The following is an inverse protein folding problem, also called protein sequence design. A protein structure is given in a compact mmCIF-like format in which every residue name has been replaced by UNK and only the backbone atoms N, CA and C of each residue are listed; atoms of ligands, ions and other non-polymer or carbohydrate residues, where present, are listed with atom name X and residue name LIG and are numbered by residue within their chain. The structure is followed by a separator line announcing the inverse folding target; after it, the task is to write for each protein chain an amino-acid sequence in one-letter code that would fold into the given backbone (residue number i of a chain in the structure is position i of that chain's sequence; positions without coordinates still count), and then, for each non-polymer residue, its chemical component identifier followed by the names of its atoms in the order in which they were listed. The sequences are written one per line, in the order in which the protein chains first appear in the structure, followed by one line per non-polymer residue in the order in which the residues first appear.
data_IF_033782524743
#
_entry.id   IF_033782524743
#
_cell.length_a   1.000
_cell.length_b   1.000
_cell.length_c   1.000
_cell.angle_alpha   90.00
_cell.angle_beta   90.00
_cell.angle_gamma   90.00
#
_symmetry.space_group_name_H-M   'P 1'
#
loop_
_entity.id
_entity.type
_entity.pdbx_description
1 polymer ?
#
# COMPACT_ATOMS: atom_id res chain seq x y z
N UNK A 1 -36.58 20.95 -26.43
CA UNK A 1 -37.56 20.83 -25.80
C UNK A 1 -37.44 19.05 -25.16
N UNK A 2 -36.70 18.39 -24.23
CA UNK A 2 -37.13 17.94 -23.02
C UNK A 2 -37.21 16.45 -23.99
N UNK A 3 -36.50 15.70 -23.14
CA UNK A 3 -35.90 14.70 -22.45
C UNK A 3 -36.82 13.21 -22.11
N UNK A 4 -36.04 12.47 -21.55
CA UNK A 4 -36.54 11.15 -21.10
C UNK A 4 -36.69 10.14 -21.50
N UNK A 5 -35.99 8.77 -21.76
CA UNK A 5 -35.60 8.29 -20.42
C UNK A 5 -36.38 6.47 -21.09
N UNK A 6 -36.11 5.57 -21.10
CA UNK A 6 -35.37 5.11 -19.67
C UNK A 6 -35.14 3.34 -20.02
N UNK A 7 -34.00 2.69 -19.84
CA UNK A 7 -33.99 1.14 -18.94
C UNK A 7 -35.13 0.13 -20.18
N UNK A 8 -33.38 -0.21 -20.63
CA UNK A 8 -33.23 -2.02 -21.21
C UNK A 8 -33.49 -2.58 -19.50
N UNK A 9 -34.46 -3.61 -19.73
CA UNK A 9 -34.85 -4.49 -18.81
C UNK A 9 -33.47 -5.48 -19.01
N UNK A 10 -32.61 -5.66 -18.04
CA UNK A 10 -31.92 -7.21 -17.73
C UNK A 10 -32.91 -8.17 -16.91
N UNK A 11 -33.07 -9.46 -17.63
CA UNK A 11 -33.64 -10.27 -17.55
C UNK A 11 -32.80 -11.34 -16.38
N UNK A 12 -32.89 -11.58 -15.27
CA UNK A 12 -32.67 -12.37 -14.58
C UNK A 12 -32.65 -13.69 -14.60
N UNK A 13 -31.21 -14.24 -15.05
CA UNK A 13 -31.16 -15.54 -14.98
C UNK A 13 -30.64 -16.20 -13.87
N UNK A 14 -31.51 -17.22 -12.74
CA UNK A 14 -31.17 -17.47 -11.72
C UNK A 14 -30.42 -19.12 -11.27
N UNK A 15 -29.37 -19.08 -10.95
CA UNK A 15 -28.78 -20.34 -10.73
C UNK A 15 -27.94 -20.36 -9.10
N UNK A 16 -28.45 -21.20 -8.44
CA UNK A 16 -28.11 -20.81 -7.03
C UNK A 16 -26.78 -22.08 -6.54
N UNK A 17 -25.94 -21.16 -5.83
CA UNK A 17 -24.64 -21.96 -5.33
C UNK A 17 -24.77 -20.91 -4.22
N UNK A 18 -25.68 -21.07 -3.06
CA UNK A 18 -24.92 -20.24 -1.81
C UNK A 18 -23.37 -20.85 -0.80
N UNK A 19 -22.05 -20.98 -1.54
CA UNK A 19 -21.06 -21.18 -0.68
C UNK A 19 -20.29 -19.91 -0.32
N UNK A 20 -20.36 -19.58 0.70
CA UNK A 20 -19.94 -18.58 1.53
C UNK A 20 -18.30 -18.76 1.30
N UNK A 21 -18.01 -17.82 0.35
CA UNK A 21 -16.56 -17.26 -0.28
C UNK A 21 -15.67 -16.99 0.55
N UNK A 22 -14.84 -17.96 1.04
CA UNK A 22 -13.72 -17.97 1.78
C UNK A 22 -12.88 -16.35 1.68
N UNK A 23 -13.46 -15.38 2.53
CA UNK A 23 -12.84 -14.44 2.59
C UNK A 23 -11.14 -14.20 3.21
N UNK A 24 -10.59 -15.09 2.80
CA UNK A 24 -9.23 -14.89 3.32
C UNK A 24 -8.41 -15.76 3.19
N UNK A 25 -7.80 -15.78 1.40
CA UNK A 25 -6.65 -16.39 0.99
C UNK A 25 -5.87 -15.81 1.77
N UNK A 26 -5.19 -16.51 2.66
CA UNK A 26 -3.81 -15.98 3.11
C UNK A 26 -2.43 -16.43 2.83
N UNK A 27 -2.34 -15.47 1.12
CA UNK A 27 -1.05 -15.60 0.82
C UNK A 27 -0.28 -15.33 1.36
N UNK A 28 0.89 -16.39 1.48
CA UNK A 28 2.26 -15.91 2.26
C UNK A 28 3.27 -15.32 1.95
N UNK A 29 2.86 -14.35 1.55
CA UNK A 29 3.98 -13.22 1.20
C UNK A 29 5.65 -13.82 1.57
N UNK A 30 6.51 -14.39 0.44
CA UNK A 30 7.61 -14.71 0.25
C UNK A 30 8.39 -13.97 1.13
N UNK A 31 8.69 -12.65 1.52
CA UNK A 31 9.27 -11.87 2.66
C UNK A 31 9.25 -12.71 3.90
N UNK A 32 8.47 -13.24 4.12
CA UNK A 32 8.36 -13.71 5.41
C UNK A 32 9.69 -15.11 5.87
N UNK A 33 9.54 -15.72 4.57
CA UNK A 33 10.82 -16.55 5.27
C UNK A 33 12.09 -15.72 5.35
N UNK A 34 12.56 -14.71 4.85
CA UNK A 34 13.75 -14.05 4.92
C UNK A 34 13.54 -13.05 6.24
N UNK A 35 12.66 -12.29 6.70
CA UNK A 35 12.19 -12.15 8.03
C UNK A 35 12.58 -13.40 8.97
N UNK A 36 11.90 -14.53 9.24
CA UNK A 36 12.01 -15.22 10.11
C UNK A 36 13.64 -15.66 10.35
N UNK A 37 14.51 -16.09 8.96
CA UNK A 37 16.00 -16.24 9.22
C UNK A 37 16.53 -15.22 9.86
N UNK A 38 16.43 -13.81 9.55
CA UNK A 38 16.57 -12.71 10.24
C UNK A 38 16.03 -12.74 11.47
N UNK A 39 15.20 -13.08 12.21
CA UNK A 39 14.84 -13.27 13.09
C UNK A 39 15.28 -13.65 14.15
N UNK A 40 15.34 -15.05 13.89
CA UNK A 40 16.09 -16.51 14.12
C UNK A 40 17.51 -15.82 14.21
N UNK A 41 18.33 -14.97 13.22
CA UNK A 41 19.83 -14.67 13.43
C UNK A 41 19.97 -13.65 14.78
N UNK A 42 18.64 -13.10 15.19
CA UNK A 42 18.54 -12.11 16.11
C UNK A 42 18.47 -12.78 17.29
N UNK A 43 17.56 -13.65 17.64
CA UNK A 43 17.23 -14.68 18.69
C UNK A 43 18.33 -15.29 19.21
N UNK A 44 19.50 -15.85 18.06
CA UNK A 44 20.83 -16.70 18.49
C UNK A 44 21.64 -15.67 19.12
N UNK A 45 21.84 -14.41 18.56
CA UNK A 45 22.19 -13.40 18.68
C UNK A 45 22.33 -12.75 20.47
N UNK A 46 21.30 -12.74 21.07
CA UNK A 46 19.85 -12.24 21.83
C UNK A 46 20.82 -13.31 23.26
N UNK A 47 20.19 -14.56 22.64
CA UNK A 47 20.70 -16.15 23.46
C UNK A 47 21.90 -15.95 23.75
N UNK A 48 22.99 -15.99 22.91
CA UNK A 48 24.15 -16.11 23.05
C UNK A 48 24.76 -15.03 23.86
N UNK A 49 24.21 -13.74 23.82
CA UNK A 49 24.94 -12.66 24.67
C UNK A 49 24.40 -13.00 26.01
N UNK A 50 22.96 -13.42 26.37
CA UNK A 50 22.28 -14.22 27.72
C UNK A 50 22.81 -14.94 28.15
N UNK A 51 23.58 -15.98 27.41
CA UNK A 51 23.82 -17.68 28.37
C UNK A 51 25.64 -16.77 28.50
N UNK A 52 26.51 -15.85 27.54
CA UNK A 52 27.72 -15.34 28.09
C UNK A 52 27.51 -14.79 29.61
N UNK A 53 26.34 -13.63 29.38
CA UNK A 53 26.23 -12.63 30.88
C UNK A 53 25.89 -13.70 32.00
N UNK A 54 25.03 -14.74 31.64
CA UNK A 54 24.63 -15.63 32.85
C UNK A 54 25.77 -16.24 33.53
N UNK A 55 26.92 -17.13 32.38
CA UNK A 55 27.96 -17.15 33.00
C UNK A 55 29.08 -16.52 33.46
N UNK A 56 28.55 -15.36 33.53
CA UNK A 56 29.80 -14.27 33.64
C UNK A 56 29.06 -13.79 35.20
N UNK A 57 27.76 -13.76 35.49
CA UNK A 57 27.35 -13.42 36.20
C UNK A 57 27.62 -14.50 37.19
N UNK A 58 27.70 -15.88 37.37
CA UNK A 58 27.95 -17.34 38.14
C UNK A 58 29.40 -17.30 38.90
N UNK A 59 30.17 -16.56 37.71
CA UNK A 59 31.65 -16.88 38.04
C UNK A 59 32.43 -15.45 38.44
N UNK A 60 31.90 -14.23 38.42
CA UNK A 60 32.41 -13.01 38.93
C UNK A 60 31.08 -12.33 39.30
N UNK A 61 30.55 -12.15 40.55
CA UNK A 61 29.76 -11.18 41.55
C UNK A 61 29.83 -10.12 41.25
N UNK A 62 29.19 -9.08 40.01
CA UNK A 62 29.56 -7.40 39.99
C UNK A 62 28.39 -7.85 38.97
N UNK A 63 27.37 -6.74 39.18
CA UNK A 63 26.44 -5.79 38.69
C UNK A 63 24.79 -6.88 38.12
N UNK A 64 24.00 -7.08 39.17
CA UNK A 64 22.68 -7.51 38.74
C UNK A 64 22.09 -5.93 37.74
N UNK A 65 22.50 -4.47 37.96
CA UNK A 65 22.31 -3.65 37.03
C UNK A 65 22.54 -3.87 35.80
N UNK A 66 23.68 -3.89 35.47
CA UNK A 66 23.91 -4.52 34.04
C UNK A 66 23.36 -5.45 33.58
N UNK A 67 23.07 -6.53 33.94
CA UNK A 67 21.59 -7.45 33.31
C UNK A 67 20.89 -7.04 33.17
N UNK A 68 20.00 -6.40 33.76
CA UNK A 68 18.66 -5.42 33.84
C UNK A 68 18.58 -4.88 32.23
N UNK A 69 20.20 -3.79 32.56
CA UNK A 69 20.40 -2.69 31.36
C UNK A 69 20.17 -3.67 30.01
N UNK A 70 21.00 -5.00 30.04
CA UNK A 70 21.05 -5.59 28.63
C UNK A 70 19.52 -6.34 28.28
N UNK A 71 19.11 -7.06 29.56
CA UNK A 71 17.58 -7.31 29.00
C UNK A 71 16.42 -6.20 28.70
N UNK A 72 16.64 -5.08 28.73
CA UNK A 72 15.67 -3.91 28.61
C UNK A 72 16.06 -4.02 27.64
N UNK A 73 17.50 -3.90 26.53
CA UNK A 73 17.47 -3.70 25.75
C UNK A 73 17.39 -4.40 24.60
N UNK A 74 17.25 -5.42 24.91
CA UNK A 74 17.11 -7.21 24.10
C UNK A 74 15.49 -6.58 23.80
N UNK A 75 14.52 -6.70 24.78
CA UNK A 75 12.88 -5.95 24.97
C UNK A 75 12.73 -5.24 24.26
N UNK A 76 13.48 -4.13 24.28
CA UNK A 76 13.11 -2.61 23.28
C UNK A 76 13.91 -3.15 21.81
N UNK A 77 14.71 -4.01 21.27
CA UNK A 77 15.48 -4.37 20.10
C UNK A 77 13.85 -5.02 19.70
N UNK A 78 13.62 -6.13 20.17
CA UNK A 78 12.75 -7.15 19.75
C UNK A 78 11.51 -6.64 19.60
N UNK A 79 10.76 -5.49 20.70
CA UNK A 79 9.70 -4.95 20.50
C UNK A 79 9.84 -3.66 19.13
N UNK A 80 10.68 -2.83 18.43
CA UNK A 80 10.85 -1.93 17.32
C UNK A 80 10.57 -2.82 16.12
N UNK A 81 11.68 -4.17 16.68
CA UNK A 81 11.42 -4.71 15.37
C UNK A 81 10.29 -5.49 14.80
N UNK A 82 9.58 -6.01 16.29
CA UNK A 82 8.58 -6.68 15.99
C UNK A 82 6.85 -5.43 15.48
N UNK A 83 7.39 -3.94 16.25
CA UNK A 83 6.40 -2.82 15.53
C UNK A 83 6.61 -2.61 14.32
N UNK A 84 7.85 -2.28 14.12
CA UNK A 84 8.49 -1.72 12.13
C UNK A 84 7.95 -3.11 11.31
N UNK A 85 7.34 -4.33 11.53
CA UNK A 85 6.75 -5.04 10.99
C UNK A 85 5.54 -5.25 10.73
N UNK A 86 4.75 -4.90 11.88
CA UNK A 86 3.22 -4.89 12.05
C UNK A 86 2.63 -4.13 12.11
N UNK A 87 3.40 -2.87 10.81
CA UNK A 87 2.66 -1.33 10.53
C UNK A 87 3.17 -1.74 9.08
N UNK A 88 3.34 -2.89 8.58
CA UNK A 88 3.65 -2.28 7.05
C UNK A 88 2.12 -3.31 5.98
N UNK A 89 1.83 -2.54 4.86
CA UNK A 89 0.67 -2.19 4.66
C UNK A 89 0.90 -2.94 2.50
N UNK A 90 0.80 -3.95 2.75
CA UNK A 90 1.09 -4.50 0.95
C UNK A 90 -0.49 -4.58 0.30
N UNK A 91 -0.60 -3.62 -0.76
CA UNK A 91 -2.09 -3.65 -1.57
C UNK A 91 -1.49 -4.42 -2.90
N UNK A 92 -2.45 -5.16 -3.80
CA UNK A 92 -2.54 -5.57 -4.64
C UNK A 92 -3.95 -5.68 -5.68
N UNK A 93 -3.69 -4.86 -6.46
CA UNK A 93 -4.41 -3.98 -7.57
C UNK A 93 -4.25 -5.24 -9.02
N UNK A 94 -4.91 -6.15 -9.06
CA UNK A 94 -5.54 -7.01 -10.02
C UNK A 94 -6.26 -6.48 -11.06
N UNK A 95 -5.95 -6.29 -12.40
CA UNK A 95 -7.15 -5.86 -13.70
C UNK A 95 -6.60 -7.10 -14.23
N UNK A 96 -7.71 -7.63 -15.11
CA UNK A 96 -7.92 -8.49 -16.36
C UNK A 96 -8.49 -8.06 -17.80
N UNK A 97 -9.31 -7.14 -18.10
CA UNK A 97 -9.31 -6.51 -18.91
C UNK A 97 -9.51 -5.40 -19.08
N UNK A 98 -8.49 -4.37 -19.98
CA UNK A 98 -8.96 -2.69 -19.87
C UNK A 98 -10.30 -2.35 -20.77
N UNK A 99 -11.10 -3.34 -21.13
CA UNK A 99 -12.25 -2.91 -21.69
C UNK A 99 -13.54 -2.66 -20.83
N UNK A 100 -13.26 -3.89 -19.65
CA UNK A 100 -14.19 -3.29 -18.69
C UNK A 100 -13.96 -3.24 -17.04
N UNK A 101 -12.71 -2.97 -17.21
CA UNK A 101 -11.80 -2.40 -15.93
C UNK A 101 -11.11 -0.97 -16.75
N UNK A 102 -11.55 -0.05 -16.78
CA UNK A 102 -10.39 0.92 -17.74
C UNK A 102 -9.43 1.10 -17.09
N UNK A 103 -8.12 1.42 -17.66
CA UNK A 103 -7.22 2.20 -17.36
C UNK A 103 -7.21 2.82 -16.45
N UNK A 104 -7.88 4.20 -16.48
CA UNK A 104 -7.94 5.34 -15.84
C UNK A 104 -8.54 5.13 -14.70
N UNK A 105 -9.72 3.82 -14.31
CA UNK A 105 -10.49 3.67 -13.48
C UNK A 105 -8.89 3.05 -12.18
N UNK A 106 -8.38 2.36 -12.58
CA UNK A 106 -7.09 1.12 -11.85
C UNK A 106 -6.21 2.27 -11.69
N UNK A 107 -5.56 3.51 -12.29
CA UNK A 107 -5.04 4.44 -11.80
C UNK A 107 -5.06 5.80 -10.99
N UNK A 108 -6.34 5.86 -10.99
CA UNK A 108 -6.99 6.64 -10.15
C UNK A 108 -7.22 5.76 -8.71
N UNK A 109 -7.57 4.93 -8.36
CA UNK A 109 -7.42 4.00 -7.61
C UNK A 109 -6.03 3.93 -6.75
N UNK A 110 -4.89 3.44 -7.93
CA UNK A 110 -3.19 3.39 -7.47
C UNK A 110 -3.14 4.76 -6.88
N UNK A 111 -3.22 5.89 -7.55
CA UNK A 111 -3.17 7.17 -6.85
C UNK A 111 -3.16 7.59 -5.70
N UNK A 112 -4.75 7.26 -5.53
CA UNK A 112 -5.64 7.76 -4.33
C UNK A 112 -5.05 6.52 -3.12
N UNK A 113 -4.65 5.66 -3.51
CA UNK A 113 -3.79 4.68 -2.28
C UNK A 113 -2.74 5.34 -2.27
N UNK A 114 -1.33 5.29 -3.25
CA UNK A 114 -0.48 6.43 -2.85
C UNK A 114 0.18 7.48 -2.19
N UNK A 115 -1.28 8.07 -2.69
CA UNK A 115 -1.71 9.60 -1.73
C UNK A 115 -1.82 9.52 -0.54
N UNK A 116 -2.45 8.55 0.16
CA UNK A 116 -2.58 7.87 1.40
C UNK A 116 -2.33 8.39 2.84
N UNK A 117 -2.99 8.92 3.16
CA UNK A 117 -2.03 9.44 4.74
C UNK A 117 -1.60 8.03 5.89
N UNK A 118 -0.68 7.23 5.18
CA UNK A 118 0.13 6.14 5.52
C UNK A 118 1.59 6.66 5.56
N UNK A 119 2.42 6.19 6.39
CA UNK A 119 3.71 6.24 6.10
C UNK A 119 4.01 5.60 5.36
N UNK A 120 5.34 6.35 4.04
CA UNK A 120 5.26 6.00 2.28
C UNK A 120 6.60 5.01 2.42
N UNK A 121 7.34 4.84 3.80
CA UNK A 121 8.13 3.64 3.63
C UNK A 121 7.51 2.11 4.00
N UNK A 122 6.24 2.22 4.55
CA UNK A 122 5.50 1.18 5.23
C UNK A 122 4.07 0.84 4.39
N UNK A 123 4.27 1.39 3.05
CA UNK A 123 2.90 1.04 1.98
C UNK A 123 3.66 0.62 0.50
N UNK A 124 3.20 -0.34 0.62
CA UNK A 124 4.30 -1.02 -1.16
C UNK A 124 2.60 -0.72 -1.66
N UNK A 125 2.44 -0.95 -3.08
CA UNK A 125 1.48 -1.36 -4.01
C UNK A 125 1.83 -1.98 -4.88
N UNK A 126 1.49 -2.86 -5.90
CA UNK A 126 1.05 -3.57 -6.96
C UNK A 126 0.33 -3.74 -7.50
N UNK A 127 1.04 -3.95 -8.54
CA UNK A 127 -0.32 -3.56 -9.78
C UNK A 127 -0.46 -5.12 -10.87
N UNK A 128 -0.77 -6.00 -10.93
CA UNK A 128 -1.20 -7.46 -11.27
C UNK A 128 -1.96 -7.13 -12.61
N UNK A 129 -1.47 -7.11 -14.23
CA UNK A 129 -2.38 -6.47 -15.09
C UNK A 129 -2.37 -8.66 -16.29
N UNK A 130 -3.02 -9.37 -15.17
CA UNK A 130 -3.72 -10.57 -15.97
C UNK A 130 -4.12 -10.04 -17.88
N UNK A 131 -4.55 -9.16 -18.07
CA UNK A 131 -4.74 -8.95 -19.61
C UNK A 131 -3.67 -8.57 -20.49
N UNK A 132 -2.43 -8.22 -19.73
CA UNK A 132 -1.04 -7.53 -20.30
C UNK A 132 -1.48 -6.74 -21.38
N UNK A 133 -2.48 -5.56 -20.88
CA UNK A 133 -2.83 -4.70 -22.21
C UNK A 133 -1.65 -3.37 -21.85
N UNK A 134 -1.25 -3.03 -23.60
CA UNK A 134 -0.25 -2.10 -23.82
C UNK A 134 -0.99 -0.74 -22.98
N UNK A 135 -2.23 -0.28 -23.28
CA UNK A 135 -3.06 0.74 -22.20
C UNK A 135 -2.93 0.82 -21.06
N UNK A 136 -2.98 -0.28 -20.53
CA UNK A 136 -2.88 -0.45 -19.16
C UNK A 136 -1.50 -0.39 -18.63
N UNK A 137 -0.35 -0.65 -19.35
CA UNK A 137 1.08 -0.20 -18.91
C UNK A 137 1.10 1.41 -19.56
N UNK A 138 0.93 1.33 -20.44
CA UNK A 138 0.92 3.05 -20.58
C UNK A 138 0.66 4.10 -19.79
N UNK A 139 -0.95 3.59 -19.36
CA UNK A 139 -1.46 4.21 -18.42
C UNK A 139 -0.68 4.95 -17.26
N UNK A 140 -0.38 3.73 -16.80
CA UNK A 140 1.01 3.55 -15.46
C UNK A 140 1.97 4.26 -15.24
N UNK A 141 2.65 4.21 -16.76
CA UNK A 141 3.87 4.88 -16.85
C UNK A 141 3.49 6.56 -16.47
N UNK A 142 2.50 7.08 -17.31
CA UNK A 142 2.06 8.28 -17.17
C UNK A 142 2.01 8.42 -15.90
N UNK A 143 0.51 7.79 -15.02
CA UNK A 143 0.56 7.84 -13.75
C UNK A 143 1.82 8.03 -12.60
N UNK A 144 2.86 7.67 -12.95
CA UNK A 144 4.48 7.77 -12.13
C UNK A 144 4.73 8.93 -12.40
N UNK A 145 4.83 9.50 -13.67
CA UNK A 145 5.05 10.95 -13.94
C UNK A 145 4.01 11.82 -12.78
N UNK A 146 2.81 11.61 -12.91
CA UNK A 146 2.13 12.41 -12.62
C UNK A 146 2.08 12.35 -10.87
N UNK A 147 2.04 11.26 -10.26
CA UNK A 147 2.21 10.87 -8.91
C UNK A 147 3.34 11.84 -8.42
N UNK A 148 4.39 12.08 -9.20
CA UNK A 148 5.74 13.03 -8.49
C UNK A 148 4.94 14.33 -8.42
N UNK A 149 4.03 14.77 -9.05
CA UNK A 149 3.01 15.95 -9.26
C UNK A 149 1.94 16.42 -8.05
N UNK A 150 1.05 15.17 -8.08
CA UNK A 150 -0.04 14.98 -7.41
C UNK A 150 0.19 14.89 -5.90
N UNK A 151 1.39 13.81 -5.68
CA UNK A 151 1.54 13.02 -4.21
C UNK A 151 1.61 14.29 -3.08
N UNK A 152 2.85 15.16 -3.63
CA UNK A 152 3.09 16.31 -2.29
C UNK A 152 1.60 17.21 -2.74
N UNK A 153 1.28 17.63 -3.67
CA UNK A 153 0.13 18.70 -3.83
C UNK A 153 -1.01 18.02 -2.71
N UNK A 154 -1.12 16.88 -2.70
CA UNK A 154 -2.14 16.13 -1.80
C UNK A 154 -1.72 16.65 -0.25
N UNK A 155 -0.50 16.32 -0.14
CA UNK A 155 -0.13 16.11 1.66
C UNK A 155 -0.29 17.82 2.16
N UNK A 156 0.34 18.95 1.55
CA UNK A 156 0.39 20.29 0.57
C UNK A 156 -0.84 21.08 1.56
N UNK A 157 -2.02 20.57 0.62
CA UNK A 157 -3.15 21.42 0.96
C UNK A 157 -3.96 19.98 1.44
N UNK A 158 -3.49 19.49 2.25
CA UNK A 158 -4.73 18.43 2.86
C UNK A 158 -5.84 18.10 2.33
N UNK A 159 -5.53 17.24 0.95
CA UNK A 159 -7.04 16.86 0.31
C UNK A 159 -7.66 15.60 0.63
N UNK A 160 -8.84 15.85 1.60
CA UNK A 160 -9.28 14.09 1.89
C UNK A 160 -9.84 13.52 1.10
N UNK A 161 -10.04 13.83 -0.30
CA UNK A 161 -10.59 12.82 -1.73
C UNK A 161 -9.22 12.85 -2.57
N UNK A 162 -8.66 12.12 -2.80
CA UNK A 162 -7.21 11.71 -2.89
C UNK A 162 -7.49 10.86 -3.87
N UNK A 163 -8.23 10.69 -4.93
CA UNK A 163 -8.60 10.17 -6.10
C UNK A 163 -9.10 11.58 -7.00
N UNK A 164 -8.06 11.18 -8.09
CA UNK A 164 -7.83 12.40 -9.09
C UNK A 164 -9.07 12.70 -9.64
N UNK A 165 -9.84 11.79 -10.32
CA UNK A 165 -11.03 11.83 -10.89
C UNK A 165 -12.24 12.60 -9.90
N UNK A 166 -12.32 12.00 -8.84
CA UNK A 166 -13.27 12.75 -8.20
C UNK A 166 -13.01 14.32 -7.47
N UNK A 167 -11.49 14.29 -7.27
CA UNK A 167 -11.18 15.52 -7.06
C UNK A 167 -11.23 16.64 -8.22
N UNK A 168 -11.41 16.48 -9.00
CA UNK A 168 -10.71 17.22 -10.29
C UNK A 168 -12.47 17.19 -10.59
N UNK A 169 -13.57 16.21 -10.31
CA UNK A 169 -15.25 16.54 -10.86
C UNK A 169 -15.44 17.44 -10.11
N UNK A 170 -15.27 17.49 -8.32
CA UNK A 170 -15.83 18.23 -7.45
C UNK A 170 -15.76 19.94 -7.41
N UNK A 171 -15.55 20.38 -8.91
CA UNK A 171 -15.65 21.57 -9.22
C UNK A 171 -14.76 22.67 -8.21
N UNK A 172 -14.28 22.39 -7.36
CA UNK A 172 -13.08 23.12 -6.47
C UNK A 172 -12.21 24.63 -7.33
N UNK A 173 -13.05 25.95 -7.37
CA UNK A 173 -12.39 26.42 -8.09
C UNK A 173 -10.93 27.04 -7.97
N UNK A 174 -10.10 26.62 -9.10
CA UNK A 174 -8.82 25.73 -9.30
C UNK A 174 -7.67 27.33 -9.27
N UNK A 175 -6.66 27.03 -8.19
CA UNK A 175 -5.62 27.70 -8.06
C UNK A 175 -4.96 27.90 -9.71
N UNK A 176 -3.68 28.37 -9.64
CA UNK A 176 -3.12 28.23 -11.23
C UNK A 176 -2.02 27.14 -10.90
N UNK A 177 -1.88 26.62 -9.69
CA UNK A 177 -1.16 25.45 -9.54
C UNK A 177 -2.33 24.40 -9.70
N UNK A 178 -3.40 24.08 -9.42
CA UNK A 178 -4.31 22.94 -9.53
C UNK A 178 -4.66 23.13 -11.25
N UNK A 179 -5.01 23.83 -11.91
CA UNK A 179 -4.97 23.98 -13.60
C UNK A 179 -3.76 23.19 -13.70
N UNK A 180 -2.56 23.57 -14.00
CA UNK A 180 -0.98 23.25 -14.17
C UNK A 180 -1.17 21.76 -14.06
N UNK A 181 -1.27 21.42 -12.96
CA UNK A 181 -1.50 20.22 -12.21
C UNK A 181 -3.25 19.00 -13.39
N UNK A 182 -3.91 19.48 -13.52
CA UNK A 182 -4.94 18.72 -14.07
C UNK A 182 -4.34 18.90 -15.80
N UNK A 183 -4.13 19.87 -16.09
CA UNK A 183 -3.39 19.82 -17.79
C UNK A 183 -2.94 18.85 -17.92
N UNK A 184 -1.78 18.76 -16.86
CA UNK A 184 -0.35 17.69 -17.06
C UNK A 184 -1.37 16.04 -16.62
N UNK A 185 -1.99 15.87 -16.13
CA UNK A 185 -2.79 14.76 -16.46
C UNK A 185 -4.04 14.58 -17.07
N UNK A 186 -4.83 15.21 -17.33
CA UNK A 186 -5.24 15.19 -18.69
C UNK A 186 -4.38 15.06 -20.17
N UNK A 187 -3.94 15.88 -20.21
CA UNK A 187 -2.56 16.25 -21.49
C UNK A 187 -1.95 14.82 -21.23
N UNK A 188 -1.21 13.99 -20.91
CA UNK A 188 -0.54 12.92 -21.02
C UNK A 188 -1.64 11.61 -21.13
N UNK A 189 -2.66 11.29 -20.73
CA UNK A 189 -3.82 10.68 -20.84
C UNK A 189 -4.57 10.84 -22.06
N UNK A 190 -4.98 11.92 -22.31
CA UNK A 190 -6.17 12.10 -23.26
C UNK A 190 -5.85 12.65 -24.79
N UNK A 191 -4.27 12.56 -25.29
CA UNK A 191 -3.89 12.86 -26.78
C UNK A 191 -2.91 12.09 -27.01
N UNK A 192 -3.75 10.72 -27.16
CA UNK A 192 -3.88 10.14 -28.08
C UNK A 192 -4.90 9.29 -28.54
#
# INVERSE_FOLDING_TARGET
MEALGRRGHYTSALAPTDAPHPFHTVEHLRHMVVNRVFAAVYTCAILALLYRHVRTLFLHSTTLISFLSLLFSDLVLAFMWGASQAFRLDVFICTADPYKEPPMSVVNMALSLTAYDYPMEKISIYVSDDGGSPLTLFAFMEAAKFASHWLPFCRENDIMDRNPDVYFASGHSGSSKEENIKQHFWHQLFMQ
#
